data_IF_140730039057
#
_entry.id   IF_140730039057
#
_cell.length_a   1.000
_cell.length_b   1.000
_cell.length_c   1.000
_cell.angle_alpha   90.00
_cell.angle_beta   90.00
_cell.angle_gamma   90.00
#
_symmetry.space_group_name_H-M   'P 1'
#
loop_
_entity.id
_entity.type
_entity.pdbx_description
1 polymer ?
#
# COMPACT_ATOMS: atom_id res chain seq x y z
N UNK A 1 -41.88 16.54 0.56
CA UNK A 1 -42.42 15.71 2.11
C UNK A 1 -41.75 14.58 2.24
N UNK A 2 -41.52 15.33 3.82
CA UNK A 2 -40.75 13.60 4.73
C UNK A 2 -42.05 13.02 4.65
N UNK A 3 -42.40 11.61 4.94
CA UNK A 3 -42.99 10.54 5.56
C UNK A 3 -41.91 9.61 6.08
N UNK A 4 -42.25 9.36 7.59
CA UNK A 4 -41.32 8.56 8.55
C UNK A 4 -41.64 7.13 8.32
N UNK A 5 -40.98 6.38 9.06
CA UNK A 5 -40.31 5.53 10.16
C UNK A 5 -41.64 4.69 10.68
N UNK A 6 -42.16 3.61 10.71
CA UNK A 6 -40.59 3.00 11.76
C UNK A 6 -40.21 1.27 11.98
N UNK A 7 -39.15 1.02 12.55
CA UNK A 7 -38.86 0.11 12.70
C UNK A 7 -39.17 -1.46 12.56
N UNK A 8 -39.05 -2.02 12.57
CA UNK A 8 -38.81 -3.40 12.99
C UNK A 8 -37.46 -4.24 12.39
N UNK A 9 -36.51 -4.53 13.51
CA UNK A 9 -35.26 -5.25 13.46
C UNK A 9 -35.82 -6.70 14.89
N UNK A 10 -36.22 -7.95 15.18
CA UNK A 10 -36.29 -8.72 15.27
C UNK A 10 -34.92 -8.91 16.12
N UNK A 11 -34.50 -8.52 17.22
CA UNK A 11 -33.37 -8.41 17.51
C UNK A 11 -33.23 -10.11 18.41
N UNK A 12 -31.73 -10.73 17.70
CA UNK A 12 -31.71 -12.05 17.79
C UNK A 12 -30.62 -11.99 18.95
N UNK A 13 -31.54 -12.10 20.56
CA UNK A 13 -30.92 -12.44 21.31
C UNK A 13 -29.89 -13.66 21.48
N UNK A 14 -28.84 -13.42 21.81
CA UNK A 14 -27.97 -13.86 22.33
C UNK A 14 -28.35 -15.11 23.02
N UNK A 15 -27.63 -16.43 23.14
CA UNK A 15 -27.37 -17.68 23.90
C UNK A 15 -28.75 -18.80 23.89
N UNK A 16 -28.11 -19.53 23.88
CA UNK A 16 -27.22 -20.59 25.34
C UNK A 16 -26.83 -21.76 24.46
N UNK A 17 -26.29 -22.38 24.84
CA UNK A 17 -25.40 -23.78 24.81
C UNK A 17 -26.42 -24.76 25.59
N UNK A 18 -26.71 -25.95 24.38
CA UNK A 18 -26.54 -27.34 25.00
C UNK A 18 -26.86 -28.41 23.96
N UNK A 19 -26.27 -29.69 24.14
CA UNK A 19 -26.42 -30.55 22.83
C UNK A 19 -27.29 -31.59 23.39
N UNK A 20 -27.53 -32.45 22.23
CA UNK A 20 -28.43 -33.78 22.04
C UNK A 20 -28.36 -33.70 20.63
N UNK A 21 -28.01 -35.28 20.85
CA UNK A 21 -27.69 -36.37 19.31
C UNK A 21 -29.04 -36.52 18.35
N UNK A 22 -28.70 -36.60 17.18
CA UNK A 22 -29.38 -37.47 16.08
C UNK A 22 -28.57 -37.68 14.45
N UNK A 23 -27.97 -38.20 15.02
CA UNK A 23 -27.80 -39.37 13.84
C UNK A 23 -27.50 -39.13 11.71
N UNK A 24 -26.60 -39.52 11.04
CA UNK A 24 -25.89 -39.73 10.68
C UNK A 24 -26.40 -38.97 8.87
N UNK A 25 -25.42 -38.85 8.20
CA UNK A 25 -25.13 -38.52 7.03
C UNK A 25 -23.90 -37.83 6.74
N UNK A 26 -22.75 -38.57 6.28
CA UNK A 26 -22.12 -38.49 5.03
C UNK A 26 -21.39 -37.23 5.22
N UNK A 27 -19.90 -37.46 5.55
CA UNK A 27 -18.40 -37.14 4.52
C UNK A 27 -18.81 -35.39 4.69
N UNK A 28 -17.82 -33.91 4.98
CA UNK A 28 -16.13 -34.48 4.86
C UNK A 28 -15.36 -33.54 6.01
N UNK A 29 -14.37 -33.74 6.16
CA UNK A 29 -13.51 -33.44 7.05
C UNK A 29 -12.61 -32.38 6.38
N UNK A 30 -12.45 -31.45 6.78
CA UNK A 30 -11.30 -30.64 7.09
C UNK A 30 -11.50 -29.32 7.65
N UNK A 31 -11.10 -29.01 9.69
CA UNK A 31 -11.10 -28.15 10.31
C UNK A 31 -9.66 -27.47 10.02
N UNK A 32 -9.45 -25.93 9.69
CA UNK A 32 -8.70 -25.63 10.26
C UNK A 32 -8.40 -23.87 9.64
N UNK A 33 -9.00 -23.42 10.85
CA UNK A 33 -8.25 -21.43 10.68
C UNK A 33 -6.79 -21.44 9.89
N UNK A 34 -7.01 -19.94 9.08
CA UNK A 34 -6.02 -18.91 8.89
C UNK A 34 -6.83 -17.96 8.88
N UNK A 35 -6.68 -17.03 9.81
CA UNK A 35 -7.21 -15.60 9.41
C UNK A 35 -6.14 -14.81 8.34
N UNK A 36 -7.12 -14.43 7.21
CA UNK A 36 -6.56 -13.53 6.30
C UNK A 36 -7.65 -12.45 6.81
N UNK A 37 -7.43 -10.96 7.33
CA UNK A 37 -8.06 -10.07 7.38
C UNK A 37 -8.63 -9.77 5.57
N UNK A 38 -9.59 -10.26 5.12
CA UNK A 38 -10.19 -9.64 3.38
C UNK A 38 -9.64 -8.40 3.68
N UNK A 39 -9.03 -8.13 3.39
CA UNK A 39 -8.64 -6.82 2.49
C UNK A 39 -9.74 -6.07 1.75
N UNK A 40 -10.76 -5.02 2.21
CA UNK A 40 -11.78 -4.58 1.78
C UNK A 40 -11.42 -4.23 0.76
N UNK A 41 -11.68 -4.98 -0.61
CA UNK A 41 -10.87 -4.58 -1.97
C UNK A 41 -11.85 -3.17 -2.25
N UNK A 42 -10.24 -2.29 -2.90
CA UNK A 42 -11.01 -0.79 -2.58
C UNK A 42 -11.77 -0.75 -4.14
N UNK A 43 -12.71 0.09 -3.55
CA UNK A 43 -13.69 0.34 -5.10
C UNK A 43 -13.75 0.93 -6.05
N UNK A 44 -12.16 0.62 -6.63
CA UNK A 44 -11.36 1.18 -7.72
C UNK A 44 -10.81 0.10 -8.70
N UNK A 45 -10.47 0.23 -9.70
CA UNK A 45 -9.55 -0.75 -10.74
C UNK A 45 -8.45 -1.29 -10.53
N UNK A 46 -8.36 -2.56 -10.80
CA UNK A 46 -7.36 -3.47 -10.04
C UNK A 46 -5.73 -2.92 -11.26
N UNK A 47 -4.98 -2.35 -10.80
CA UNK A 47 -3.54 -2.46 -11.92
C UNK A 47 -2.88 -3.39 -11.45
N UNK A 48 -2.58 -4.67 -12.64
CA UNK A 48 -1.34 -5.19 -12.27
C UNK A 48 0.11 -4.83 -12.65
N UNK A 49 0.71 -4.51 -11.53
CA UNK A 49 2.40 -4.18 -11.70
C UNK A 49 3.21 -5.55 -12.04
N UNK A 50 3.96 -5.77 -13.19
CA UNK A 50 4.85 -6.71 -13.67
C UNK A 50 5.67 -7.35 -12.16
N UNK A 51 5.93 -8.32 -11.90
CA UNK A 51 6.42 -9.45 -10.99
C UNK A 51 8.12 -8.85 -10.85
N UNK A 52 8.72 -8.44 -11.84
CA UNK A 52 10.15 -7.64 -11.69
C UNK A 52 10.39 -6.06 -11.40
N UNK A 53 8.67 -5.39 -11.86
CA UNK A 53 9.00 -4.13 -11.03
C UNK A 53 8.92 -4.16 -9.78
N UNK A 54 8.00 -5.46 -8.84
CA UNK A 54 7.58 -5.73 -7.58
C UNK A 54 9.03 -6.29 -6.87
N UNK A 55 9.64 -7.06 -7.85
CA UNK A 55 11.06 -7.07 -7.18
C UNK A 55 12.24 -6.18 -7.27
N UNK A 56 12.25 -4.89 -8.03
CA UNK A 56 13.06 -3.78 -8.08
C UNK A 56 12.36 -3.27 -6.92
N UNK A 57 11.18 -2.91 -6.60
CA UNK A 57 10.87 -1.95 -5.40
C UNK A 57 11.53 -2.75 -3.90
N UNK A 58 11.94 -3.89 -3.92
CA UNK A 58 12.43 -4.65 -2.56
C UNK A 58 14.11 -4.24 -3.06
N UNK A 59 14.31 -4.14 -3.98
CA UNK A 59 16.01 -3.73 -4.36
C UNK A 59 16.22 -2.12 -3.52
N UNK A 60 16.68 -2.09 -2.49
CA UNK A 60 17.83 -0.86 -2.35
C UNK A 60 17.13 0.28 -2.50
N UNK A 61 16.19 0.87 -1.33
CA UNK A 61 15.41 1.73 -1.04
C UNK A 61 16.52 2.67 -0.62
N UNK A 62 17.23 3.50 -1.38
CA UNK A 62 18.83 3.63 -0.75
C UNK A 62 18.89 5.02 -0.20
N UNK A 63 19.13 4.68 0.89
CA UNK A 63 18.86 4.79 2.43
C UNK A 63 19.44 6.29 2.55
N UNK A 64 18.58 7.63 2.81
CA UNK A 64 18.54 8.97 2.57
C UNK A 64 19.92 9.36 4.01
N UNK A 65 20.77 9.69 3.33
CA UNK A 65 21.64 10.53 4.21
C UNK A 65 21.09 11.47 4.83
N UNK A 66 20.97 11.45 6.31
CA UNK A 66 20.44 12.33 7.08
C UNK A 66 21.36 13.51 7.42
N UNK A 67 22.52 13.05 7.71
CA UNK A 67 23.42 14.02 7.35
C UNK A 67 24.21 14.90 6.48
N UNK A 68 24.12 14.46 5.12
CA UNK A 68 23.79 15.41 4.09
C UNK A 68 23.00 16.51 4.19
N UNK A 69 21.85 16.11 4.42
CA UNK A 69 20.51 16.89 4.28
C UNK A 69 20.21 18.03 5.56
N UNK A 70 21.23 17.49 6.58
CA UNK A 70 21.47 18.38 7.65
C UNK A 70 22.09 19.16 7.83
N UNK A 71 23.72 19.29 6.64
CA UNK A 71 24.62 20.30 5.89
C UNK A 71 23.88 21.01 5.35
N UNK A 72 22.93 20.76 4.13
CA UNK A 72 22.50 21.56 3.23
C UNK A 72 21.55 22.26 3.59
N UNK A 73 21.02 21.80 4.86
CA UNK A 73 19.74 22.80 5.75
C UNK A 73 19.97 23.75 6.25
N UNK A 74 21.56 23.49 6.73
CA UNK A 74 22.03 24.80 7.57
C UNK A 74 22.50 25.72 6.70
N UNK A 75 23.12 25.23 5.35
CA UNK A 75 23.74 26.01 4.40
C UNK A 75 22.36 27.34 3.52
N UNK A 76 21.13 26.98 3.59
CA UNK A 76 19.97 27.41 3.39
C UNK A 76 20.26 28.05 4.14
N UNK A 77 19.62 28.26 5.22
CA UNK A 77 19.48 28.82 6.81
C UNK A 77 20.19 29.91 7.03
N UNK A 78 21.67 29.61 7.02
CA UNK A 78 23.17 30.78 6.82
C UNK A 78 22.86 31.55 5.33
N UNK A 79 21.82 30.97 4.41
CA UNK A 79 22.12 31.86 3.13
C UNK A 79 23.83 31.75 2.56
N UNK A 80 24.68 30.99 2.64
CA UNK A 80 25.72 30.27 2.25
C UNK A 80 25.91 29.38 0.91
N UNK A 81 24.51 29.11 1.34
CA UNK A 81 24.37 27.66 -0.01
C UNK A 81 24.36 28.19 -1.16
N UNK A 82 25.26 28.24 -2.38
CA UNK A 82 25.77 28.79 -4.06
C UNK A 82 24.77 27.58 -4.34
N UNK A 83 23.46 28.19 -5.80
CA UNK A 83 23.29 27.26 -6.50
C UNK A 83 24.75 26.88 -8.25
N UNK A 84 25.11 26.21 -8.04
CA UNK A 84 25.68 25.87 -9.55
C UNK A 84 25.00 25.65 -10.35
N UNK A 85 25.47 25.90 -11.22
CA UNK A 85 24.54 26.35 -12.97
C UNK A 85 24.90 25.26 -13.49
N UNK A 86 26.40 25.04 -13.91
CA UNK A 86 26.83 23.83 -14.49
C UNK A 86 26.20 22.22 -14.11
N UNK A 87 26.39 22.20 -12.50
CA UNK A 87 25.87 21.04 -11.63
C UNK A 87 24.35 20.42 -12.20
N UNK A 88 23.74 21.87 -12.55
CA UNK A 88 22.28 21.59 -12.63
C UNK A 88 21.91 21.17 -14.06
N UNK A 89 22.80 21.80 -15.05
CA UNK A 89 22.79 21.01 -16.67
C UNK A 89 23.35 20.13 -16.85
N UNK A 90 23.99 19.22 -15.80
CA UNK A 90 24.44 18.18 -16.23
C UNK A 90 23.65 17.38 -15.31
N UNK A 91 22.56 17.54 -14.57
CA UNK A 91 21.60 16.49 -14.33
C UNK A 91 20.78 16.49 -15.09
N UNK A 92 20.43 17.86 -15.31
CA UNK A 92 19.11 17.69 -16.32
C UNK A 92 19.51 16.85 -17.88
N UNK A 93 20.86 17.13 -18.64
CA UNK A 93 20.92 16.23 -19.43
C UNK A 93 20.98 14.77 -18.92
N UNK A 94 21.91 14.44 -17.79
CA UNK A 94 21.70 12.96 -17.39
C UNK A 94 20.10 12.44 -17.40
N UNK A 95 19.24 13.13 -16.92
CA UNK A 95 18.33 12.32 -16.89
C UNK A 95 17.41 12.64 -18.06
N UNK A 96 17.33 13.48 -18.83
CA UNK A 96 17.19 13.31 -20.44
C UNK A 96 17.30 12.35 -21.25
N UNK A 97 19.00 11.89 -20.88
CA UNK A 97 19.44 10.84 -21.33
C UNK A 97 19.18 9.36 -20.84
N UNK A 98 18.76 9.22 -19.40
CA UNK A 98 18.38 8.45 -18.85
C UNK A 98 16.63 8.00 -19.18
N UNK A 99 15.80 9.31 -19.40
CA UNK A 99 14.50 9.18 -20.58
C UNK A 99 14.63 8.53 -21.79
N UNK A 100 15.76 9.15 -22.38
CA UNK A 100 15.50 8.56 -23.96
C UNK A 100 16.00 7.41 -24.10
N UNK A 101 16.89 6.27 -23.31
CA UNK A 101 17.25 5.35 -23.00
C UNK A 101 16.54 4.35 -22.63
N UNK A 102 15.06 4.75 -22.03
CA UNK A 102 14.09 3.86 -21.13
C UNK A 102 13.13 3.84 -22.28
N UNK A 103 12.60 4.76 -23.75
CA UNK A 103 12.24 4.88 -24.65
C UNK A 103 12.99 3.57 -25.89
N UNK A 104 14.15 4.39 -25.91
CA UNK A 104 14.69 3.49 -27.37
C UNK A 104 15.48 2.16 -27.13
N UNK A 105 15.56 1.63 -25.71
CA UNK A 105 15.44 0.09 -25.10
C UNK A 105 14.26 -0.39 -25.33
#
# INVERSE_FOLDING_TARGET
>A
MKIGQPSELPALVSQVNAPAAQKAGAASTAKTQANAPASTKSAGVAVTVSTQARALEQADVAEVDTQKVAKVRTQIEQGTYKVNAEAIADKLLSNAQEMLKRTTS
#
